data_IF_670109935122
#
_entry.id   IF_670109935122
#
_cell.length_a   1.000
_cell.length_b   1.000
_cell.length_c   1.000
_cell.angle_alpha   90.00
_cell.angle_beta   90.00
_cell.angle_gamma   90.00
#
_symmetry.space_group_name_H-M   'P 1'
#
loop_
_entity.id
_entity.type
_entity.pdbx_description
1 polymer ?
#
# COMPACT_ATOMS: atom_id res chain seq x y z
N UNK A 1 -44.14 -50.12 -44.20
CA UNK A 1 -42.55 -49.46 -44.31
C UNK A 1 -42.42 -47.63 -44.15
N UNK A 2 -41.62 -47.67 -43.88
CA UNK A 2 -41.49 -45.89 -43.63
C UNK A 2 -41.01 -45.66 -42.07
N UNK A 3 -40.19 -44.96 -41.67
CA UNK A 3 -40.14 -45.19 -40.45
C UNK A 3 -39.73 -43.52 -39.64
N UNK A 4 -39.83 -43.89 -38.33
CA UNK A 4 -39.52 -42.22 -36.96
C UNK A 4 -37.92 -41.82 -38.19
N UNK A 5 -38.39 -40.45 -37.53
CA UNK A 5 -37.18 -39.28 -36.81
C UNK A 5 -37.28 -38.23 -36.22
N UNK A 6 -37.44 -37.72 -34.97
CA UNK A 6 -36.92 -37.85 -33.89
C UNK A 6 -35.55 -36.83 -33.95
N UNK A 7 -35.35 -35.84 -34.48
CA UNK A 7 -34.47 -34.43 -34.69
C UNK A 7 -33.98 -34.24 -33.12
N UNK A 8 -33.09 -34.83 -32.40
CA UNK A 8 -31.95 -34.65 -31.65
C UNK A 8 -31.01 -33.69 -32.23
N UNK A 9 -30.82 -32.66 -30.79
CA UNK A 9 -29.67 -31.81 -31.07
C UNK A 9 -27.98 -32.59 -31.12
N UNK A 10 -27.34 -32.73 -31.79
CA UNK A 10 -26.58 -33.06 -31.93
C UNK A 10 -25.23 -32.76 -31.29
N UNK A 11 -24.48 -33.55 -30.49
CA UNK A 11 -23.42 -33.39 -29.67
C UNK A 11 -22.26 -31.76 -29.66
N UNK A 12 -22.23 -31.84 -30.53
CA UNK A 12 -21.26 -30.61 -31.13
C UNK A 12 -22.15 -29.43 -31.07
N UNK A 13 -23.16 -29.34 -30.62
CA UNK A 13 -23.70 -28.01 -30.64
C UNK A 13 -23.84 -28.15 -28.83
N UNK A 14 -23.70 -28.85 -27.94
CA UNK A 14 -23.82 -28.90 -26.83
C UNK A 14 -22.28 -28.34 -26.31
N UNK A 15 -21.57 -29.16 -27.14
CA UNK A 15 -19.92 -29.18 -26.95
C UNK A 15 -19.63 -27.72 -27.10
N UNK A 16 -20.38 -26.78 -28.07
CA UNK A 16 -19.98 -25.22 -28.48
C UNK A 16 -20.97 -24.55 -27.06
N UNK A 17 -21.72 -24.86 -26.83
CA UNK A 17 -22.60 -23.94 -25.64
C UNK A 17 -21.90 -24.19 -24.36
N UNK A 18 -21.17 -25.72 -24.13
CA UNK A 18 -20.30 -25.63 -23.17
C UNK A 18 -18.77 -25.04 -23.10
N UNK A 19 -18.30 -24.78 -24.68
CA UNK A 19 -17.05 -23.93 -24.67
C UNK A 19 -17.00 -22.60 -24.30
N UNK A 20 -18.62 -22.06 -24.68
CA UNK A 20 -19.00 -20.57 -24.59
C UNK A 20 -19.36 -20.39 -23.23
N UNK A 21 -18.98 -20.72 -21.86
CA UNK A 21 -19.48 -20.75 -20.46
C UNK A 21 -18.09 -20.71 -19.77
N UNK A 22 -17.06 -19.97 -19.96
CA UNK A 22 -15.76 -20.25 -19.41
C UNK A 22 -14.81 -19.91 -19.86
N UNK A 23 -15.67 -18.17 -20.11
CA UNK A 23 -14.61 -16.86 -20.90
C UNK A 23 -14.47 -16.28 -19.79
N UNK A 24 -13.88 -15.75 -18.58
CA UNK A 24 -13.46 -15.09 -17.81
C UNK A 24 -14.78 -14.15 -17.63
N UNK A 25 -15.49 -13.91 -16.05
CA UNK A 25 -15.64 -12.67 -15.90
C UNK A 25 -14.64 -11.93 -15.73
N UNK A 26 -14.72 -10.44 -16.33
CA UNK A 26 -13.82 -9.57 -16.45
C UNK A 26 -13.51 -9.25 -14.90
N UNK A 27 -12.55 -8.70 -14.50
CA UNK A 27 -11.52 -8.60 -13.50
C UNK A 27 -12.50 -7.47 -12.79
N UNK A 28 -13.12 -7.83 -11.95
CA UNK A 28 -14.17 -7.26 -11.01
C UNK A 28 -13.23 -5.75 -10.81
N UNK A 29 -14.25 -4.85 -11.19
CA UNK A 29 -13.39 -3.42 -11.01
C UNK A 29 -13.75 -2.62 -9.66
N UNK A 30 -12.67 -1.83 -8.82
CA UNK A 30 -13.63 -1.30 -7.71
C UNK A 30 -14.34 -0.11 -7.55
N UNK A 31 -15.37 -0.30 -6.70
CA UNK A 31 -16.36 0.94 -6.47
C UNK A 31 -15.97 2.18 -6.55
N UNK A 32 -16.68 3.23 -6.36
CA UNK A 32 -16.52 4.68 -6.08
C UNK A 32 -17.84 4.67 -5.12
N UNK A 33 -17.68 5.51 -3.85
CA UNK A 33 -16.27 4.47 -2.63
C UNK A 33 -15.78 3.03 -2.86
N UNK A 34 -14.77 2.90 -2.45
CA UNK A 34 -14.27 1.40 -2.69
C UNK A 34 -14.81 0.53 -1.78
N UNK A 35 -15.52 -0.40 -2.11
CA UNK A 35 -16.41 -1.01 -1.11
C UNK A 35 -16.06 -3.00 -1.34
N UNK A 36 -15.25 -3.26 -2.41
CA UNK A 36 -14.56 -4.54 -2.61
C UNK A 36 -13.12 -5.25 -1.86
N UNK A 37 -13.28 -5.95 -1.37
CA UNK A 37 -12.32 -6.62 -0.77
C UNK A 37 -11.17 -6.97 -1.75
N UNK A 38 -9.86 -6.55 -1.65
CA UNK A 38 -8.99 -6.49 -2.54
C UNK A 38 -8.67 -8.34 -3.24
N UNK A 39 -9.25 -9.48 -2.09
CA UNK A 39 -9.37 -10.19 -2.83
C UNK A 39 -10.43 -10.85 -3.55
N UNK A 40 -11.24 -10.00 -3.63
CA UNK A 40 -12.31 -10.27 -4.76
C UNK A 40 -11.86 -10.08 -6.15
N UNK A 41 -11.19 -8.59 -6.56
CA UNK A 41 -10.26 -8.02 -7.45
C UNK A 41 -9.52 -9.00 -7.95
N UNK A 42 -8.96 -9.57 -7.45
CA UNK A 42 -7.71 -10.85 -7.79
C UNK A 42 -8.27 -11.86 -7.34
N UNK A 43 -8.84 -12.70 -8.37
CA UNK A 43 -9.67 -14.25 -7.83
C UNK A 43 -8.69 -15.01 -7.92
N UNK A 44 -7.62 -14.96 -8.38
CA UNK A 44 -6.53 -15.99 -8.80
C UNK A 44 -5.51 -16.15 -7.51
N UNK A 45 -5.95 -15.07 -6.42
CA UNK A 45 -4.75 -15.19 -5.60
C UNK A 45 -3.73 -14.26 -5.94
N UNK A 46 -3.17 -14.00 -7.14
CA UNK A 46 -1.69 -13.39 -7.68
C UNK A 46 -2.33 -11.40 -7.48
N UNK A 47 -1.72 -11.15 -6.50
CA UNK A 47 -1.74 -9.77 -6.09
C UNK A 47 -0.53 -8.66 -6.78
N UNK A 48 -1.11 -7.82 -6.88
CA UNK A 48 -0.06 -6.55 -7.97
C UNK A 48 1.29 -6.46 -7.23
N UNK A 49 2.49 -6.98 -7.61
CA UNK A 49 3.68 -6.76 -7.20
C UNK A 49 3.94 -4.81 -6.43
N UNK A 50 4.91 -5.05 -5.40
CA UNK A 50 5.44 -3.47 -5.22
C UNK A 50 6.39 -2.89 -6.65
N UNK A 51 7.37 -2.10 -6.59
CA UNK A 51 8.05 -1.51 -6.87
C UNK A 51 9.32 -2.63 -6.43
N UNK A 52 10.29 -3.07 -7.14
CA UNK A 52 11.26 -4.06 -7.47
C UNK A 52 12.31 -3.73 -8.07
N UNK A 53 13.52 -3.13 -7.10
CA UNK A 53 14.44 -2.22 -7.13
C UNK A 53 15.66 -3.67 -6.94
N UNK A 54 17.20 -3.11 -7.78
CA UNK A 54 18.22 -3.98 -7.86
C UNK A 54 18.59 -2.90 -6.33
N UNK A 55 19.62 -4.34 -5.56
CA UNK A 55 20.01 -3.98 -4.60
C UNK A 55 21.03 -2.71 -5.05
N UNK A 56 21.43 -1.99 -3.45
CA UNK A 56 22.95 -1.15 -3.43
C UNK A 56 23.70 -1.59 -3.54
N UNK A 57 25.03 -1.06 -4.36
CA UNK A 57 26.03 -1.82 -4.06
C UNK A 57 26.36 -1.08 -2.59
N UNK A 58 27.72 -2.28 -2.17
CA UNK A 58 27.58 -1.50 -0.61
C UNK A 58 29.38 -1.58 -0.38
N UNK A 59 30.16 -0.68 0.51
CA UNK A 59 31.65 -1.01 0.26
C UNK A 59 32.40 -1.80 0.64
N UNK A 60 33.36 -2.44 -0.01
CA UNK A 60 34.43 -3.51 0.61
C UNK A 60 33.06 -4.73 0.29
N UNK A 61 32.03 -4.73 -0.48
CA UNK A 61 31.60 -6.21 -0.86
C UNK A 61 31.72 -6.17 -2.35
N UNK A 62 31.51 -7.38 -2.96
CA UNK A 62 31.60 -7.45 -4.69
C UNK A 62 30.21 -6.99 -5.20
N UNK A 63 30.19 -6.18 -6.37
CA UNK A 63 28.77 -5.58 -6.67
C UNK A 63 28.42 -6.48 -7.18
N UNK A 64 29.06 -7.92 -7.53
CA UNK A 64 28.12 -9.08 -8.51
C UNK A 64 27.51 -9.27 -7.41
N UNK A 65 27.77 -10.13 -5.98
CA UNK A 65 26.60 -10.26 -5.19
C UNK A 65 25.42 -9.73 -5.32
N UNK A 66 25.16 -8.12 -5.67
CA UNK A 66 23.81 -7.58 -6.15
C UNK A 66 23.17 -8.37 -6.49
N UNK A 67 23.63 -8.28 -8.09
CA UNK A 67 23.41 -8.86 -9.18
C UNK A 67 22.60 -10.40 -8.49
N UNK A 68 23.86 -11.01 -8.20
CA UNK A 68 23.50 -12.54 -7.99
C UNK A 68 22.11 -13.11 -7.27
N UNK A 69 21.81 -12.61 -6.48
CA UNK A 69 20.45 -12.42 -5.89
C UNK A 69 18.91 -12.36 -6.44
N UNK A 70 19.32 -11.99 -7.88
CA UNK A 70 18.47 -12.11 -9.33
C UNK A 70 18.81 -13.23 -9.75
N UNK A 71 19.70 -13.29 -10.43
CA UNK A 71 19.80 -14.34 -11.47
C UNK A 71 20.47 -15.79 -11.11
N UNK A 72 21.23 -15.83 -10.02
CA UNK A 72 21.46 -17.09 -9.06
C UNK A 72 20.03 -17.89 -9.25
N UNK A 73 20.23 -19.36 -9.47
CA UNK A 73 19.12 -20.31 -9.70
C UNK A 73 19.00 -20.64 -8.00
N UNK A 74 19.82 -20.45 -6.69
CA UNK A 74 19.32 -20.59 -5.91
C UNK A 74 18.52 -19.24 -4.88
N UNK A 75 18.86 -18.09 -5.51
CA UNK A 75 18.32 -17.18 -4.88
C UNK A 75 17.14 -16.78 -5.17
N UNK A 76 16.32 -17.08 -6.51
CA UNK A 76 15.59 -17.58 -7.31
C UNK A 76 14.34 -18.72 -6.38
N UNK A 77 15.16 -19.61 -6.38
CA UNK A 77 14.63 -20.83 -5.42
C UNK A 77 14.05 -20.49 -4.58
N UNK A 78 14.58 -19.36 -3.36
CA UNK A 78 14.39 -19.04 -2.23
C UNK A 78 13.26 -18.32 -2.24
N UNK A 79 13.59 -17.40 -3.25
CA UNK A 79 12.43 -16.33 -3.83
C UNK A 79 10.53 -17.04 -3.96
N UNK A 80 11.13 -18.13 -4.70
CA UNK A 80 9.89 -18.81 -5.22
C UNK A 80 9.31 -19.47 -3.52
N UNK A 81 9.72 -19.87 -2.86
CA UNK A 81 9.36 -20.65 -1.46
C UNK A 81 9.10 -19.78 -0.72
N UNK A 82 9.55 -18.29 -0.50
CA UNK A 82 9.03 -17.35 0.19
C UNK A 82 7.75 -16.07 -0.41
N UNK A 83 7.11 -17.08 -1.84
CA UNK A 83 6.45 -16.13 -2.69
C UNK A 83 5.04 -16.35 -1.69
N UNK A 84 4.94 -17.11 -1.00
CA UNK A 84 3.38 -17.06 -0.67
C UNK A 84 3.18 -15.84 0.68
N UNK A 85 4.20 -15.62 1.34
CA UNK A 85 4.69 -14.89 2.44
C UNK A 85 4.60 -12.99 1.60
N UNK A 86 5.01 -12.86 0.91
CA UNK A 86 5.34 -11.76 -0.67
C UNK A 86 3.64 -11.52 -0.74
N UNK A 87 3.00 -12.70 -1.01
CA UNK A 87 1.81 -12.20 -1.83
C UNK A 87 0.45 -12.08 -0.78
N UNK A 88 1.06 -12.52 0.79
CA UNK A 88 -0.14 -11.85 1.44
C UNK A 88 0.22 -10.44 2.14
N UNK A 89 1.65 -10.41 2.03
CA UNK A 89 1.91 -8.93 1.89
C UNK A 89 1.67 -7.85 0.86
N UNK A 90 1.26 -8.18 -0.24
CA UNK A 90 0.84 -7.53 -1.81
C UNK A 90 -0.44 -7.21 -1.39
N UNK A 91 -1.23 -8.22 -1.18
CA UNK A 91 -2.85 -8.28 -0.73
C UNK A 91 -3.08 -6.92 0.30
N UNK A 92 -2.27 -7.24 1.51
CA UNK A 92 -2.35 -6.24 2.68
C UNK A 92 -1.95 -4.48 2.03
N UNK A 93 -0.95 -4.44 1.08
CA UNK A 93 -0.21 -3.09 0.27
C UNK A 93 -1.31 -2.72 -1.26
N UNK A 94 -2.19 -3.39 -1.19
CA UNK A 94 -2.81 -2.84 -2.28
C UNK A 94 -4.30 -2.86 -1.41
N UNK A 95 -4.64 -3.44 -0.54
CA UNK A 95 -5.75 -2.50 0.17
C UNK A 95 -5.29 -1.37 0.73
N UNK A 96 -3.79 -1.07 1.47
CA UNK A 96 -3.55 0.31 2.03
C UNK A 96 -3.46 1.32 0.66
N UNK A 97 -2.49 0.74 -0.81
CA UNK A 97 -3.00 1.98 -1.43
C UNK A 97 -4.48 2.38 -2.37
N UNK A 98 -5.03 1.79 -2.02
CA UNK A 98 -6.70 1.96 -2.40
C UNK A 98 -7.44 2.40 -1.34
N UNK A 99 -7.40 2.36 0.16
CA UNK A 99 -7.68 2.92 0.68
C UNK A 99 -7.14 4.98 1.31
N UNK A 100 -5.52 4.34 1.14
CA UNK A 100 -5.01 5.96 0.69
C UNK A 100 -5.59 6.76 -0.11
N UNK A 101 -5.74 6.50 -1.13
CA UNK A 101 -6.38 7.18 -2.20
C UNK A 101 -7.62 7.61 -2.01
N UNK A 102 -8.70 7.10 -1.66
CA UNK A 102 -9.98 7.43 -1.60
C UNK A 102 -10.15 8.22 0.00
N UNK A 103 -9.07 8.53 0.97
CA UNK A 103 -8.88 9.25 2.18
C UNK A 103 -7.98 10.47 1.45
N UNK A 104 -6.94 10.47 0.97
CA UNK A 104 -6.46 11.67 0.35
C UNK A 104 -7.70 12.59 -0.57
N UNK A 105 -8.44 11.96 -1.18
CA UNK A 105 -9.78 12.69 -2.05
C UNK A 105 -10.83 13.16 -0.94
N UNK A 106 -10.96 12.15 -0.21
CA UNK A 106 -12.08 12.64 0.91
C UNK A 106 -12.33 14.12 1.73
N UNK A 107 -10.76 13.66 2.62
CA UNK A 107 -10.25 14.10 3.93
C UNK A 107 -10.65 16.12 3.74
N UNK A 108 -11.35 16.90 4.25
CA UNK A 108 -11.34 17.76 4.01
C UNK A 108 -10.97 18.61 5.89
N UNK A 109 -10.33 19.97 5.62
CA UNK A 109 -10.62 20.91 6.77
C UNK A 109 -12.07 20.50 7.36
N UNK A 110 -12.45 21.24 8.66
CA UNK A 110 -13.50 21.00 9.14
C UNK A 110 -14.18 19.57 9.55
N UNK A 111 -13.28 18.99 9.24
CA UNK A 111 -13.59 17.41 10.10
C UNK A 111 -13.19 17.20 11.24
N UNK A 112 -13.55 16.35 12.30
CA UNK A 112 -12.95 15.83 13.22
C UNK A 112 -12.19 14.90 13.25
N UNK A 113 -11.29 14.77 13.64
CA UNK A 113 -10.04 13.53 13.67
C UNK A 113 -11.13 11.86 13.80
N UNK A 114 -12.21 12.35 14.50
CA UNK A 114 -12.64 10.74 14.86
C UNK A 114 -13.45 10.51 13.46
N UNK A 115 -13.86 11.29 12.59
CA UNK A 115 -14.71 11.18 11.50
C UNK A 115 -13.62 10.41 10.62
N UNK A 116 -12.12 11.04 10.26
CA UNK A 116 -11.42 10.94 9.82
C UNK A 116 -10.66 9.51 9.63
N UNK A 117 -10.41 9.14 11.28
CA UNK A 117 -10.65 7.86 11.55
C UNK A 117 -10.92 6.98 11.36
N UNK A 118 -12.78 7.17 11.98
CA UNK A 118 -13.43 5.95 11.61
C UNK A 118 -13.59 5.75 9.97
N UNK A 119 -13.97 6.80 9.08
CA UNK A 119 -13.95 6.75 7.39
C UNK A 119 -13.01 5.42 7.05
N UNK A 120 -11.65 6.24 7.59
CA UNK A 120 -9.79 5.06 7.11
C UNK A 120 -10.18 3.88 7.34
N UNK A 121 -10.86 3.67 8.63
CA UNK A 121 -10.81 2.38 9.52
C UNK A 121 -11.65 1.55 8.75
N UNK A 122 -13.20 2.23 8.49
CA UNK A 122 -14.24 1.18 8.05
C UNK A 122 -13.70 0.85 6.64
N UNK A 123 -12.86 1.92 5.73
CA UNK A 123 -12.82 1.61 4.29
C UNK A 123 -11.86 0.17 4.27
N UNK A 124 -10.54 0.57 5.15
CA UNK A 124 -9.67 -0.51 5.26
C UNK A 124 -9.96 -1.60 5.67
N UNK A 125 -10.78 -2.01 6.88
CA UNK A 125 -11.38 -2.98 7.18
C UNK A 125 -12.19 -3.89 6.11
N UNK A 126 -12.72 -2.98 5.28
CA UNK A 126 -13.69 -3.75 4.10
C UNK A 126 -12.61 -4.19 3.20
N UNK A 127 -11.93 -3.46 2.56
CA UNK A 127 -10.70 -3.46 1.72
C UNK A 127 -9.83 -4.50 2.01
N UNK A 128 -9.70 -4.70 3.08
CA UNK A 128 -8.82 -5.65 3.49
C UNK A 128 -9.11 -7.42 3.62
N UNK A 129 -10.72 -7.10 4.03
CA UNK A 129 -11.84 -8.24 4.15
C UNK A 129 -11.51 -8.77 5.81
N UNK A 130 -11.63 -8.01 6.53
CA UNK A 130 -11.26 -8.40 7.90
C UNK A 130 -12.06 -9.79 8.76
N UNK A 131 -11.06 -10.63 9.03
CA UNK A 131 -11.43 -11.21 9.52
C UNK A 131 -10.44 -11.66 10.68
N UNK A 132 -10.90 -11.54 12.06
CA UNK A 132 -10.16 -11.95 13.06
C UNK A 132 -8.57 -11.73 13.18
N UNK A 133 -7.82 -12.41 13.36
CA UNK A 133 -6.13 -12.45 13.51
C UNK A 133 -5.96 -12.57 11.95
N UNK A 134 -6.39 -13.06 11.49
CA UNK A 134 -6.07 -14.04 9.51
C UNK A 134 -6.02 -12.56 9.08
N UNK A 135 -6.81 -10.99 9.08
CA UNK A 135 -6.93 -9.92 7.88
C UNK A 135 -7.31 -9.27 8.64
N UNK A 136 -6.81 -8.41 8.98
CA UNK A 136 -7.46 -6.47 9.43
C UNK A 136 -6.44 -5.47 9.34
N UNK A 137 -6.89 -4.41 10.70
CA UNK A 137 -5.65 -3.67 10.78
C UNK A 137 -4.54 -3.58 11.92
N UNK A 138 -3.32 -3.65 11.57
CA UNK A 138 -2.21 -3.61 12.32
C UNK A 138 -2.32 -3.05 13.03
N UNK A 139 -2.12 -1.96 13.23
CA UNK A 139 -2.29 -1.08 14.33
C UNK A 139 -3.33 0.30 14.13
N UNK A 140 -3.52 0.90 15.24
CA UNK A 140 -4.82 2.68 14.91
C UNK A 140 -3.81 3.22 13.86
N UNK A 141 -5.49 3.88 13.50
CA UNK A 141 -4.63 5.28 12.27
C UNK A 141 -4.38 6.22 13.49
N UNK A 142 -2.77 6.75 12.94
CA UNK A 142 -2.07 7.85 13.54
C UNK A 142 -2.88 8.90 12.59
N UNK A 143 -3.11 10.08 13.49
CA UNK A 143 -3.31 11.48 12.66
C UNK A 143 -3.01 12.52 13.38
N UNK A 144 -1.45 12.08 13.71
CA UNK A 144 -0.63 13.48 14.34
C UNK A 144 -0.71 14.59 13.56
N UNK A 145 -0.22 15.69 14.80
CA UNK A 145 -0.57 16.76 13.77
C UNK A 145 0.46 17.90 14.15
N UNK A 146 0.72 18.80 13.03
CA UNK A 146 1.45 19.86 13.36
C UNK A 146 3.29 19.69 14.08
N UNK A 147 3.48 19.66 15.24
CA UNK A 147 4.59 19.49 16.11
C UNK A 147 4.45 17.93 16.43
N UNK A 148 2.95 17.52 16.75
CA UNK A 148 3.38 15.95 17.35
C UNK A 148 3.60 15.07 16.11
N UNK A 149 4.90 14.18 16.35
CA UNK A 149 5.24 13.57 14.78
C UNK A 149 4.18 12.38 14.64
N UNK A 150 4.39 11.47 15.74
CA UNK A 150 3.66 10.31 15.55
C UNK A 150 2.83 9.78 16.95
N UNK A 151 2.38 9.05 16.62
CA UNK A 151 1.08 8.08 17.58
C UNK A 151 -0.06 9.12 18.16
N UNK A 152 -0.34 10.06 18.34
CA UNK A 152 -1.80 10.33 18.63
C UNK A 152 -2.79 9.92 17.47
N UNK A 153 -4.01 9.17 18.29
CA UNK A 153 -5.18 8.96 17.14
C UNK A 153 -6.60 9.25 18.41
N UNK A 154 -7.33 10.15 17.58
CA UNK A 154 -8.33 10.34 18.78
C UNK A 154 -8.89 9.54 19.63
N UNK A 155 -9.31 9.57 21.03
CA UNK A 155 -9.91 8.96 22.02
C UNK A 155 -11.30 9.62 22.05
N UNK A 156 -12.36 8.56 22.65
CA UNK A 156 -13.22 8.89 22.68
C UNK A 156 -13.87 10.47 23.23
N UNK A 157 -14.67 11.35 22.57
CA UNK A 157 -15.09 12.54 23.53
C UNK A 157 -13.42 13.63 22.79
N UNK A 158 -12.78 13.23 21.67
CA UNK A 158 -11.71 14.11 21.45
C UNK A 158 -12.85 15.26 20.35
N UNK A 159 -12.87 16.19 20.70
CA UNK A 159 -13.19 17.25 19.99
C UNK A 159 -12.60 17.95 18.86
N UNK A 160 -11.28 17.81 18.45
CA UNK A 160 -10.14 18.01 17.43
C UNK A 160 -10.45 18.11 16.10
N UNK A 161 -10.75 19.21 15.46
CA UNK A 161 -11.01 19.45 14.42
C UNK A 161 -9.53 19.59 13.15
N UNK A 162 -9.47 19.17 12.26
CA UNK A 162 -8.76 19.39 11.13
C UNK A 162 -8.50 20.85 10.77
N UNK A 163 -7.71 21.38 10.40
CA UNK A 163 -7.53 22.64 10.29
C UNK A 163 -6.92 22.89 8.76
N UNK A 164 -7.10 24.14 8.08
CA UNK A 164 -6.16 24.59 6.65
C UNK A 164 -5.21 24.38 7.00
N UNK A 165 -4.16 24.96 7.79
CA UNK A 165 -2.85 25.30 8.49
C UNK A 165 -2.41 24.23 9.21
N UNK A 166 -3.04 22.82 9.14
CA UNK A 166 -2.15 21.74 9.89
C UNK A 166 -1.55 20.41 9.11
N UNK A 167 -0.07 20.50 9.30
CA UNK A 167 0.44 19.23 8.92
C UNK A 167 0.28 17.91 9.70
N UNK A 168 -0.99 16.99 8.64
CA UNK A 168 -1.20 15.79 9.56
C UNK A 168 -0.22 14.36 9.14
N UNK A 169 0.23 13.85 9.81
CA UNK A 169 0.44 12.35 9.38
C UNK A 169 -0.22 11.43 9.21
N UNK A 170 -0.84 11.04 8.50
CA UNK A 170 -1.73 9.39 8.15
C UNK A 170 -1.09 8.78 8.15
N UNK A 171 -0.87 7.64 8.96
CA UNK A 171 -0.23 6.46 9.27
C UNK A 171 -0.96 5.45 9.83
N UNK A 172 -1.33 4.50 8.99
CA UNK A 172 -1.93 3.19 9.32
C UNK A 172 -1.59 1.91 8.70
N UNK A 173 -1.98 1.04 9.57
CA UNK A 173 -1.78 -0.72 8.91
C UNK A 173 -2.93 -1.47 8.53
N UNK A 174 -2.19 -2.28 7.28
CA UNK A 174 -2.81 -2.99 7.35
C UNK A 174 -2.46 -4.70 7.19
N UNK A 175 -3.01 -6.44 7.48
CA UNK A 175 -2.18 -6.97 7.66
C UNK A 175 -3.01 -8.11 6.84
N UNK A 176 -2.22 -9.06 6.40
CA UNK A 176 -3.18 -10.73 6.33
C UNK A 176 -2.59 -11.96 6.96
N UNK A 177 -2.55 -12.13 7.80
CA UNK A 177 -1.92 -13.74 8.77
C UNK A 177 -0.42 -12.92 9.52
N UNK A 178 -0.63 -11.54 9.93
CA UNK A 178 0.55 -11.13 10.42
C UNK A 178 1.66 -10.59 9.60
N UNK A 179 1.59 -10.50 7.85
CA UNK A 179 2.53 -9.58 7.30
C UNK A 179 1.59 -7.91 6.97
N UNK A 180 2.40 -7.56 8.07
CA UNK A 180 2.25 -5.90 8.02
C UNK A 180 2.95 -5.43 6.83
N UNK A 181 1.75 -4.40 6.75
CA UNK A 181 2.17 -3.14 5.74
C UNK A 181 2.02 -2.22 6.85
N UNK A 182 3.61 -1.28 6.82
CA UNK A 182 3.09 0.34 7.32
C UNK A 182 3.71 0.91 6.83
N UNK A 183 2.60 2.01 6.04
CA UNK A 183 3.19 3.32 5.24
C UNK A 183 2.16 4.49 5.62
N UNK A 184 2.97 5.56 5.55
CA UNK A 184 1.87 6.57 5.54
C UNK A 184 2.72 7.33 4.65
N UNK A 185 1.81 8.72 4.73
CA UNK A 185 1.46 9.84 4.16
C UNK A 185 1.77 11.42 4.95
N UNK A 186 2.03 12.50 4.71
CA UNK A 186 1.62 14.00 5.05
C UNK A 186 0.51 13.99 4.16
N UNK A 187 -0.42 14.84 5.03
CA UNK A 187 -1.75 15.43 3.97
C UNK A 187 -1.69 16.92 4.57
N UNK A 188 -1.44 18.14 3.85
CA UNK A 188 -1.06 19.50 4.23
C UNK A 188 -2.68 20.23 2.89
N UNK A 189 -2.99 21.19 3.30
CA UNK A 189 -3.97 21.96 2.63
C UNK A 189 -3.50 23.07 2.22
N UNK A 190 -2.42 23.63 3.16
CA UNK A 190 -1.61 25.24 2.63
C UNK A 190 -0.37 24.61 1.79
N UNK A 191 -0.25 24.89 0.55
CA UNK A 191 0.68 24.68 -0.29
C UNK A 191 2.42 25.15 0.28
N UNK A 192 2.64 26.04 1.75
CA UNK A 192 3.18 26.96 2.74
C UNK A 192 4.39 25.20 2.78
N UNK A 193 3.48 24.35 3.50
CA UNK A 193 4.50 23.43 3.71
C UNK A 193 5.01 21.88 2.65
N UNK A 194 4.41 22.34 0.86
CA UNK A 194 4.54 22.32 -0.07
C UNK A 194 6.68 21.53 0.30
N UNK A 195 6.95 21.94 0.12
CA UNK A 195 9.16 21.91 0.09
C UNK A 195 9.21 20.94 1.70
N UNK A 196 8.33 21.38 2.34
CA UNK A 196 8.73 20.54 4.12
C UNK A 196 8.85 19.17 3.26
N UNK A 197 7.30 18.90 3.12
CA UNK A 197 7.12 17.40 2.35
C UNK A 197 7.21 16.88 1.26
N UNK A 198 8.31 17.87 0.42
CA UNK A 198 9.06 17.12 -0.52
C UNK A 198 10.31 17.22 0.47
N UNK A 199 10.72 17.33 0.58
CA UNK A 199 12.48 17.11 1.57
C UNK A 199 12.09 15.90 2.50
N UNK A 200 11.13 15.46 3.11
CA UNK A 200 10.66 14.25 3.86
C UNK A 200 10.40 13.00 3.00
N UNK A 201 10.02 13.36 1.39
CA UNK A 201 9.38 12.27 0.69
C UNK A 201 10.50 12.02 0.04
N UNK A 202 11.60 12.93 -0.08
CA UNK A 202 13.32 12.43 -1.08
C UNK A 202 13.65 11.91 0.09
N UNK A 203 13.53 12.19 1.33
CA UNK A 203 15.00 11.89 2.15
C UNK A 203 14.29 10.39 2.67
N UNK A 204 13.07 10.01 2.86
CA UNK A 204 12.48 8.54 2.45
C UNK A 204 13.04 7.83 1.45
N UNK A 205 12.70 8.43 0.46
CA UNK A 205 13.08 7.87 -1.37
C UNK A 205 14.52 7.60 -1.30
N UNK A 206 15.52 8.22 -0.49
CA UNK A 206 16.61 7.85 -0.25
C UNK A 206 17.19 6.41 0.40
N UNK A 207 16.41 6.76 1.17
CA UNK A 207 16.43 5.77 2.72
C UNK A 207 15.86 4.19 1.67
N UNK A 208 14.89 4.55 1.39
CA UNK A 208 14.56 3.11 0.49
C UNK A 208 15.71 2.51 -0.67
N UNK A 209 16.33 3.61 -1.48
CA UNK A 209 17.23 3.53 -2.13
C UNK A 209 18.43 2.70 -1.40
N UNK A 210 19.37 3.33 -0.04
CA UNK A 210 20.14 3.42 0.09
C UNK A 210 19.83 1.73 0.67
N UNK A 211 19.12 1.37 1.38
CA UNK A 211 18.46 0.01 2.06
C UNK A 211 18.60 -1.04 1.04
N UNK A 212 19.53 -2.06 1.54
CA UNK A 212 19.40 -3.50 1.11
C UNK A 212 20.18 -4.71 2.03
N UNK A 213 20.45 -5.95 1.45
CA UNK A 213 20.61 -6.89 2.78
C UNK A 213 22.47 -6.47 2.59
N UNK A 214 23.15 -6.36 3.67
CA UNK A 214 24.59 -6.46 3.92
C UNK A 214 25.04 -4.75 4.39
N UNK A 215 23.82 -3.63 3.89
CA UNK A 215 24.04 -2.31 4.34
C UNK A 215 23.98 -2.12 5.40
N UNK A 216 24.73 -1.52 6.22
CA UNK A 216 25.37 -0.95 7.14
C UNK A 216 24.09 -0.17 7.81
N UNK A 217 23.06 -0.23 8.72
CA UNK A 217 21.88 1.05 9.17
C UNK A 217 22.63 2.24 9.75
N UNK A 218 23.79 2.47 9.66
CA UNK A 218 24.06 3.86 10.57
C UNK A 218 24.22 4.88 8.76
N UNK A 219 24.62 3.69 7.76
CA UNK A 219 24.95 4.57 6.08
C UNK A 219 23.39 4.98 5.95
N UNK A 220 22.52 4.51 6.04
CA UNK A 220 21.39 4.91 5.39
C UNK A 220 21.00 5.44 6.15
N UNK A 221 20.54 6.01 7.34
CA UNK A 221 20.81 7.51 8.32
C UNK A 221 21.09 8.54 7.82
N UNK A 222 22.51 8.15 7.54
CA UNK A 222 23.74 9.29 7.22
C UNK A 222 22.65 10.08 5.48
N UNK A 223 22.59 8.64 5.06
CA UNK A 223 22.37 9.39 3.10
C UNK A 223 20.77 9.63 3.76
N UNK A 224 19.95 9.37 4.65
CA UNK A 224 18.24 9.99 4.53
C UNK A 224 18.96 11.86 5.31
N UNK A 225 19.88 11.75 6.24
CA UNK A 225 20.41 13.20 7.06
C UNK A 225 20.38 13.77 5.72
N UNK A 226 21.76 13.62 4.97
CA UNK A 226 22.41 14.55 3.76
C UNK A 226 21.32 15.05 3.00
N UNK A 227 19.98 14.46 2.52
CA UNK A 227 18.99 14.29 1.42
C UNK A 227 18.16 15.63 2.24
N UNK A 228 18.10 15.13 3.46
CA UNK A 228 16.76 15.92 4.60
C UNK A 228 17.63 17.21 4.61
N UNK A 229 18.80 17.50 5.14
CA UNK A 229 19.19 18.86 5.84
C UNK A 229 19.51 19.98 4.53
N UNK A 230 19.89 18.97 3.18
CA UNK A 230 19.83 19.64 2.03
C UNK A 230 18.73 20.75 1.72
N UNK A 231 17.66 20.13 2.14
CA UNK A 231 16.37 21.34 1.77
C UNK A 231 16.62 22.32 2.82
N UNK A 232 16.13 23.83 2.27
CA UNK A 232 15.35 24.80 2.65
C UNK A 232 14.13 24.88 2.99
N UNK A 233 13.54 25.59 3.86
CA UNK A 233 11.99 25.80 4.01
C UNK A 233 11.45 27.18 4.71
N UNK A 234 10.62 28.01 3.98
CA UNK A 234 10.04 29.42 4.58
C UNK A 234 8.74 29.00 4.56
N UNK A 235 8.68 29.53 5.78
CA UNK A 235 7.17 29.25 6.89
C UNK A 235 6.74 30.39 7.41
N UNK A 236 5.92 31.37 7.03
CA UNK A 236 5.53 32.40 7.53
C UNK A 236 6.39 33.22 7.78
N UNK A 237 7.15 33.38 6.86
CA UNK A 237 8.59 34.56 6.68
C UNK A 237 9.42 34.22 7.93
N UNK A 238 9.45 32.88 8.38
CA UNK A 238 10.67 32.28 9.05
C UNK A 238 11.43 31.28 7.98
N UNK A 239 12.52 31.26 7.60
CA UNK A 239 13.13 30.34 7.22
C UNK A 239 14.03 29.08 8.28
N UNK A 240 13.55 27.99 7.87
CA UNK A 240 14.23 26.44 8.61
C UNK A 240 15.82 25.51 7.39
N UNK A 241 16.29 24.88 8.07
CA UNK A 241 17.51 24.58 7.18
C UNK A 241 17.81 23.29 8.34
#
# INVERSE_FOLDING_TARGET
>A
AGPTENGGETEEAKKKKKKRKGRGKGAKQQTDPPTLPVSELFPDGNFPEGQIMDYPSVSGIDDRTAKDRFTSEEARALDRMLNNIYNEARQAAEAHRQTRKHIQNWVKPGMTMIEICNELESTARRLIGEEGLKAGLAFPTGCSRNHCAAHYTPNAGDTTVLQYDDVTKIDFGTHINGRIIDCAFTLSFNPKYDKLIEAVRDATNTGIKAAGIDVPLCDVGAAVQEVMESYEVEIDGKTYQ
#
